data_IF_642549318379
#
_entry.id   IF_642549318379
#
_cell.length_a   1.000
_cell.length_b   1.000
_cell.length_c   1.000
_cell.angle_alpha   90.00
_cell.angle_beta   90.00
_cell.angle_gamma   90.00
#
_symmetry.space_group_name_H-M   'P 1'
#
loop_
_entity.id
_entity.type
_entity.pdbx_description
1 polymer ?
#
# COMPACT_ATOMS: atom_id res chain seq x y z
N UNK A 1 9.76 -8.69 14.83
CA UNK A 1 8.76 -8.18 16.13
C UNK A 1 7.73 -7.74 15.19
N UNK A 2 7.68 -6.68 14.95
CA UNK A 2 6.67 -5.76 14.21
C UNK A 2 6.13 -6.53 13.05
N UNK A 3 6.96 -6.84 12.14
CA UNK A 3 6.84 -8.19 10.82
C UNK A 3 5.41 -9.48 11.57
N UNK A 4 5.92 -9.83 12.05
CA UNK A 4 4.97 -10.85 13.17
C UNK A 4 4.08 -10.07 13.54
N UNK A 5 3.86 -9.42 14.35
CA UNK A 5 2.46 -8.48 14.54
C UNK A 5 1.83 -7.93 13.34
N UNK A 6 2.01 -7.26 12.18
CA UNK A 6 1.57 -7.17 11.55
C UNK A 6 0.94 -8.29 10.56
N UNK A 7 1.70 -9.32 10.03
CA UNK A 7 0.95 -10.90 9.78
C UNK A 7 0.08 -11.26 10.92
N UNK A 8 0.23 -10.72 12.02
CA UNK A 8 -1.03 -11.45 13.11
C UNK A 8 -2.35 -10.64 12.95
N UNK A 9 -2.43 -9.20 12.52
CA UNK A 9 -2.99 -8.22 12.58
C UNK A 9 -3.35 -7.54 11.62
N UNK A 10 -3.18 -8.34 10.16
CA UNK A 10 -3.70 -7.70 8.74
C UNK A 10 -4.93 -7.59 8.60
N UNK A 11 -5.42 -6.77 8.10
CA UNK A 11 -7.10 -6.27 8.36
C UNK A 11 -7.23 -5.57 7.10
N UNK A 12 -6.27 -5.16 6.00
CA UNK A 12 -6.41 -4.01 4.80
C UNK A 12 -5.08 -4.68 3.75
N UNK A 13 -5.44 -3.37 2.72
CA UNK A 13 -4.44 -3.84 1.46
C UNK A 13 -4.96 -4.19 0.38
N UNK A 14 -4.19 -4.15 -0.77
CA UNK A 14 -4.59 -4.34 -1.86
C UNK A 14 -3.38 -5.28 -2.65
N UNK A 15 -3.62 -5.85 -3.60
CA UNK A 15 -2.54 -6.66 -4.61
C UNK A 15 -2.78 -6.49 -5.80
N UNK A 16 -2.29 -6.14 -6.84
CA UNK A 16 -1.96 -5.33 -7.50
C UNK A 16 -1.26 -6.44 -8.89
N UNK A 17 -1.24 -6.88 -9.58
CA UNK A 17 -0.75 -7.92 -10.99
C UNK A 17 -0.66 -7.43 -11.96
N UNK A 18 0.10 -7.13 -12.28
CA UNK A 18 0.16 -6.75 -14.23
C UNK A 18 1.34 -7.43 -15.25
N UNK A 19 -0.32 -8.35 -15.97
CA UNK A 19 0.55 -9.69 -17.04
C UNK A 19 1.64 -8.84 -17.89
N UNK A 20 2.26 -10.30 -18.52
CA UNK A 20 3.90 -9.87 -19.17
C UNK A 20 3.32 -8.53 -20.71
N UNK A 21 4.32 -7.95 -20.80
CA UNK A 21 3.66 -7.28 -21.95
C UNK A 21 2.83 -5.97 -21.78
N UNK A 22 2.39 -5.89 -20.37
CA UNK A 22 0.98 -4.95 -20.16
C UNK A 22 1.90 -3.46 -20.15
N UNK A 23 1.19 -2.71 -20.13
CA UNK A 23 1.58 -0.96 -20.18
C UNK A 23 0.24 -0.29 -19.43
N UNK A 24 0.05 -0.22 -17.88
CA UNK A 24 -0.43 0.48 -17.30
C UNK A 24 -1.01 1.75 -17.67
N UNK A 25 -1.21 2.68 -18.55
CA UNK A 25 -0.78 3.83 -18.96
C UNK A 25 -1.68 4.90 -17.66
N UNK A 26 -2.91 4.96 -16.89
CA UNK A 26 -2.92 5.58 -15.80
C UNK A 26 -2.31 4.74 -14.78
N UNK A 27 -1.98 5.84 -13.98
CA UNK A 27 -1.49 5.06 -12.35
C UNK A 27 -2.83 4.67 -11.63
N UNK A 28 -2.16 3.34 -11.23
CA UNK A 28 -3.17 2.57 -10.00
C UNK A 28 -3.16 3.64 -8.44
N UNK A 29 -4.12 3.91 -8.25
CA UNK A 29 -3.93 4.53 -6.85
C UNK A 29 -4.88 4.17 -5.93
N UNK A 30 -3.99 4.11 -4.53
CA UNK A 30 -4.65 3.49 -3.59
C UNK A 30 -4.78 4.36 -2.53
N UNK A 31 -6.50 4.67 -2.07
CA UNK A 31 -6.31 5.98 -1.07
C UNK A 31 -7.22 5.59 0.31
N UNK A 32 -6.57 5.25 1.38
CA UNK A 32 -7.16 5.20 2.71
C UNK A 32 -7.25 5.65 3.33
N UNK A 33 -8.37 6.16 3.93
CA UNK A 33 -8.97 7.14 4.99
C UNK A 33 -8.91 6.70 6.30
N UNK A 34 -8.35 7.36 7.06
CA UNK A 34 -8.28 6.94 8.68
C UNK A 34 -8.90 7.95 9.18
N UNK A 35 -10.45 7.54 9.83
CA UNK A 35 -11.40 8.52 10.46
C UNK A 35 -12.16 8.13 11.67
N UNK A 36 -11.94 6.67 12.02
CA UNK A 36 -12.08 6.09 13.32
C UNK A 36 -10.98 6.27 14.05
N UNK A 37 -11.01 6.94 15.32
CA UNK A 37 -10.03 6.39 16.32
C UNK A 37 -9.67 5.28 16.88
N UNK A 38 -10.74 4.59 16.91
CA UNK A 38 -10.64 3.13 17.30
C UNK A 38 -10.11 2.13 16.40
N UNK A 39 -10.04 2.45 15.28
CA UNK A 39 -9.42 1.52 14.06
C UNK A 39 -8.00 1.68 14.24
N UNK A 40 -7.50 0.63 13.93
CA UNK A 40 -5.87 0.62 13.31
C UNK A 40 -5.96 -0.50 12.15
N UNK A 41 -4.97 0.22 11.43
CA UNK A 41 -4.70 -0.31 10.36
C UNK A 41 -3.54 -1.12 10.26
N UNK A 42 -3.37 -2.30 9.42
CA UNK A 42 -2.50 -3.36 9.44
C UNK A 42 -2.58 -3.69 7.77
N UNK A 43 -2.04 -2.58 7.31
CA UNK A 43 -2.20 -2.51 5.44
C UNK A 43 -1.08 -3.52 4.94
N UNK A 44 -1.51 -4.17 4.09
CA UNK A 44 -0.38 -5.27 2.99
C UNK A 44 -0.46 -5.15 1.85
N UNK A 45 0.39 -4.31 1.29
CA UNK A 45 -0.04 -4.23 -0.04
C UNK A 45 1.16 -5.26 -0.86
N UNK A 46 0.52 -5.61 -1.99
CA UNK A 46 1.51 -6.81 -2.49
C UNK A 46 1.21 -5.84 -4.16
N UNK A 47 2.64 -5.77 -4.79
CA UNK A 47 2.58 -5.34 -6.46
C UNK A 47 3.36 -6.24 -7.32
N UNK A 48 2.88 -6.85 -8.14
CA UNK A 48 3.65 -8.06 -9.08
C UNK A 48 3.03 -7.32 -10.37
N UNK A 49 4.53 -7.27 -11.46
CA UNK A 49 4.64 -7.16 -12.32
C UNK A 49 5.38 -8.73 -13.14
N UNK A 50 4.62 -9.27 -14.54
CA UNK A 50 5.89 -9.99 -14.68
C UNK A 50 6.15 -9.81 -16.06
N UNK A 51 6.86 -10.17 -16.70
CA UNK A 51 8.04 -9.65 -18.16
C UNK A 51 7.49 -8.51 -18.89
N UNK A 52 8.58 -7.39 -18.71
CA UNK A 52 8.03 -6.64 -19.77
C UNK A 52 7.14 -5.48 -19.12
N UNK A 53 6.39 -5.45 -18.16
CA UNK A 53 5.27 -5.05 -17.89
C UNK A 53 5.36 -3.81 -17.02
N UNK A 54 4.68 -2.71 -17.16
CA UNK A 54 5.01 -1.29 -16.49
C UNK A 54 3.79 -1.11 -15.70
N UNK A 55 3.98 -0.56 -14.48
CA UNK A 55 3.55 0.04 -13.80
C UNK A 55 3.40 1.72 -12.96
N UNK A 56 2.55 2.54 -12.75
CA UNK A 56 2.51 3.14 -11.40
C UNK A 56 1.77 3.38 -10.67
N UNK A 57 2.16 3.20 -9.38
CA UNK A 57 1.38 2.37 -8.08
C UNK A 57 1.56 3.70 -7.15
N UNK A 58 0.64 4.52 -6.93
CA UNK A 58 0.64 5.49 -5.07
C UNK A 58 -0.24 5.32 -4.84
N UNK A 59 0.37 5.19 -3.10
CA UNK A 59 -0.77 5.03 -2.47
C UNK A 59 -0.72 6.64 -1.22
N UNK A 60 -1.67 6.64 -0.93
CA UNK A 60 -1.90 8.40 0.27
C UNK A 60 -2.68 7.29 1.08
N UNK A 61 -2.21 7.73 1.96
CA UNK A 61 -2.74 7.55 3.86
C UNK A 61 -3.69 8.74 4.61
N UNK A 62 -4.48 9.41 4.04
CA UNK A 62 -5.14 10.39 5.06
C UNK A 62 -5.70 10.05 6.61
N UNK A 63 -5.68 10.62 7.19
CA UNK A 63 -5.75 10.57 9.08
C UNK A 63 -6.00 11.83 9.31
N UNK A 64 -7.47 11.56 9.62
CA UNK A 64 -8.00 12.95 10.74
C UNK A 64 -8.56 12.25 11.91
N UNK A 65 -8.07 11.44 12.33
CA UNK A 65 -8.34 10.50 13.59
C UNK A 65 -7.40 11.00 14.50
N UNK A 66 -7.46 11.71 15.47
CA UNK A 66 -6.68 11.76 16.60
C UNK A 66 -7.12 10.82 17.79
N UNK A 67 -6.07 11.11 18.46
CA UNK A 67 -5.89 9.65 20.01
C UNK A 67 -4.54 8.97 19.81
N UNK A 68 -4.78 8.81 21.56
CA UNK A 68 -3.96 7.82 21.89
C UNK A 68 -4.38 6.25 21.54
N UNK A 69 -3.73 5.62 20.83
CA UNK A 69 -4.00 4.00 21.37
C UNK A 69 -3.93 3.36 19.68
N UNK A 70 -4.64 4.05 18.62
CA UNK A 70 -4.90 3.59 17.34
C UNK A 70 -3.28 3.37 16.87
N UNK A 71 -3.27 2.29 15.68
CA UNK A 71 -2.27 1.92 14.94
C UNK A 71 -1.86 2.25 13.79
N UNK A 72 -1.19 3.15 12.98
CA UNK A 72 -0.70 2.36 11.34
C UNK A 72 0.68 1.47 11.11
N UNK A 73 0.14 0.24 10.56
CA UNK A 73 1.44 -0.59 10.42
C UNK A 73 1.11 -0.90 8.69
N UNK A 74 1.63 -0.41 8.01
CA UNK A 74 1.65 -0.41 6.38
C UNK A 74 2.91 -1.41 6.11
N UNK A 75 2.65 -2.13 5.67
CA UNK A 75 3.92 -3.51 3.93
C UNK A 75 3.54 -3.43 2.88
N UNK A 76 4.44 -2.92 2.21
CA UNK A 76 4.02 -2.97 0.75
C UNK A 76 5.35 -4.01 0.73
N UNK A 77 4.75 -4.95 -0.37
CA UNK A 77 5.84 -5.87 -1.18
C UNK A 77 5.96 -5.08 -2.69
N UNK A 78 7.13 -5.38 -3.40
CA UNK A 78 7.09 -4.84 -4.96
C UNK A 78 7.72 -5.74 -5.45
N UNK A 79 7.36 -6.61 -6.40
CA UNK A 79 7.65 -7.98 -7.19
C UNK A 79 7.62 -7.53 -8.61
N UNK A 80 8.99 -7.34 -8.82
CA UNK A 80 9.40 -6.38 -10.30
C UNK A 80 10.19 -8.38 -11.50
N UNK A 81 8.95 -8.46 -12.46
CA UNK A 81 9.00 -9.05 -13.47
C UNK A 81 10.54 -9.01 -14.44
N UNK A 82 11.20 -9.33 -15.03
CA UNK A 82 12.63 -9.54 -15.98
C UNK A 82 12.11 -8.41 -16.53
N UNK A 83 12.66 -7.27 -17.01
CA UNK A 83 12.06 -6.07 -17.76
C UNK A 83 11.17 -5.48 -17.22
N UNK A 84 10.79 -5.43 -16.53
CA UNK A 84 9.52 -5.06 -15.94
C UNK A 84 10.11 -3.58 -15.53
N UNK A 85 8.90 -2.62 -15.54
CA UNK A 85 9.35 -1.71 -14.75
C UNK A 85 7.66 -1.42 -13.79
N UNK A 86 8.53 -0.74 -12.22
CA UNK A 86 7.35 -0.43 -11.25
C UNK A 86 7.63 0.63 -10.56
N UNK A 87 6.92 2.07 -11.30
CA UNK A 87 7.31 3.06 -9.87
C UNK A 87 5.84 3.07 -9.15
N UNK A 88 6.58 3.23 -8.13
CA UNK A 88 6.04 3.05 -6.69
C UNK A 88 5.85 4.54 -5.89
N UNK A 89 4.96 5.03 -5.14
CA UNK A 89 4.82 6.38 -4.73
C UNK A 89 4.10 6.07 -3.11
N UNK A 90 4.03 6.52 -1.92
CA UNK A 90 3.84 6.66 -1.25
C UNK A 90 3.96 8.00 -0.49
N UNK A 91 2.09 8.68 -0.04
CA UNK A 91 2.23 10.02 0.19
C UNK A 91 1.51 9.92 1.33
N UNK A 92 2.37 9.48 2.76
CA UNK A 92 1.20 10.22 4.03
C UNK A 92 0.27 11.51 4.77
N UNK A 93 -0.07 11.89 4.70
CA UNK A 93 -0.94 12.99 5.53
C UNK A 93 -1.85 12.23 6.72
N UNK A 94 -0.82 12.52 7.96
CA UNK A 94 -1.20 11.96 9.33
C UNK A 94 -1.96 13.25 10.21
N UNK A 95 -2.59 13.56 10.95
CA UNK A 95 -2.98 14.13 12.32
C UNK A 95 -1.67 14.57 13.24
N UNK A 96 -1.57 15.81 13.64
CA UNK A 96 -0.80 15.82 14.51
C UNK A 96 -0.82 14.61 16.40
N UNK A 97 -0.77 13.61 16.53
CA UNK A 97 -1.21 12.68 17.32
C UNK A 97 -0.84 13.41 18.66
#
# INVERSE_FOLDING_TARGET
RITALHTALVNGGVFVYVPKNVVVEHPVQYVVLHDDENASFYNHVIIVTEESAEVTYVENYLSNASGEGNQLNIISEVIAGANSNITYGSVDYMDKG
#
